data_IF_812369241109
#
_entry.id   IF_812369241109
#
_cell.length_a   1.000
_cell.length_b   1.000
_cell.length_c   1.000
_cell.angle_alpha   90.00
_cell.angle_beta   90.00
_cell.angle_gamma   90.00
#
_symmetry.space_group_name_H-M   'P 1'
#
loop_
_entity.id
_entity.type
_entity.pdbx_description
1 polymer ?
#
# COMPACT_ATOMS: atom_id res chain seq x y z
N UNK A 1 6.60 -11.96 -0.14
CA UNK A 1 5.12 -11.30 -0.15
C UNK A 1 4.05 -12.41 -0.12
N UNK A 2 4.16 -13.80 -0.69
CA UNK A 2 3.65 -15.06 -1.02
C UNK A 2 2.90 -15.28 0.53
N UNK A 3 3.86 -14.89 1.48
CA UNK A 3 3.75 -15.70 2.66
C UNK A 3 2.62 -14.75 3.21
N UNK A 4 2.55 -13.30 2.78
CA UNK A 4 1.63 -12.27 3.60
C UNK A 4 0.56 -12.54 2.80
N UNK A 5 0.37 -12.73 1.54
CA UNK A 5 -0.87 -13.13 0.62
C UNK A 5 -1.57 -14.66 0.71
N UNK A 6 -0.97 -14.85 1.58
CA UNK A 6 -1.52 -16.27 1.65
C UNK A 6 -1.69 -16.72 3.36
N UNK A 7 -1.57 -15.75 3.97
CA UNK A 7 -1.97 -15.88 5.69
C UNK A 7 -3.53 -15.70 5.99
N UNK A 8 -3.97 -14.96 7.29
CA UNK A 8 -5.16 -15.11 7.95
C UNK A 8 -5.33 -13.60 7.90
N UNK A 9 -4.22 -12.56 7.97
CA UNK A 9 -3.98 -11.38 8.22
C UNK A 9 -4.24 -10.45 7.17
N UNK A 10 -5.35 -9.48 7.40
CA UNK A 10 -5.96 -8.67 6.04
C UNK A 10 -5.00 -7.84 5.38
N UNK A 11 -4.89 -7.94 3.96
CA UNK A 11 -3.82 -7.26 3.45
C UNK A 11 -4.48 -6.10 2.61
N UNK A 12 -4.63 -4.66 3.29
CA UNK A 12 -5.23 -3.51 2.55
C UNK A 12 -4.60 -3.41 0.96
N UNK A 13 -5.13 -2.89 0.47
CA UNK A 13 -4.78 -2.60 -1.27
C UNK A 13 -5.94 -1.46 -1.27
N UNK A 14 -5.15 -0.24 -2.28
CA UNK A 14 -6.02 1.02 -2.61
C UNK A 14 -5.78 1.39 -4.13
N UNK A 15 -6.29 1.94 -4.63
CA UNK A 15 -6.49 1.98 -5.78
C UNK A 15 -4.91 3.22 -6.27
N UNK A 16 -4.08 4.08 -5.40
CA UNK A 16 -3.65 5.06 -5.43
C UNK A 16 -2.53 4.38 -5.63
N UNK A 17 -2.27 2.52 -4.71
CA UNK A 17 -1.14 1.87 -4.82
C UNK A 17 -0.78 0.89 -5.83
N UNK A 18 -2.68 0.63 -6.65
CA UNK A 18 -2.24 -0.29 -7.94
C UNK A 18 -2.10 0.60 -8.72
N UNK A 19 -2.45 1.70 -9.20
CA UNK A 19 -1.98 2.40 -10.21
C UNK A 19 -0.59 3.25 -10.09
N UNK A 20 0.14 3.13 -8.94
CA UNK A 20 1.33 3.54 -8.74
C UNK A 20 2.62 2.61 -9.32
N UNK A 21 1.61 0.96 -8.59
CA UNK A 21 2.34 -0.03 -8.99
C UNK A 21 2.73 -0.02 -10.64
N UNK A 22 1.53 0.29 -11.38
CA UNK A 22 1.28 -0.01 -12.99
C UNK A 22 2.00 0.82 -13.89
N UNK A 23 1.96 1.96 -13.28
CA UNK A 23 2.84 2.57 -13.78
C UNK A 23 4.49 3.06 -13.74
N UNK A 24 4.89 2.22 -12.29
CA UNK A 24 6.06 2.30 -12.55
C UNK A 24 6.77 0.90 -13.21
N UNK A 25 6.00 -0.11 -12.82
CA UNK A 25 6.40 -1.14 -13.35
C UNK A 25 6.83 -1.55 -14.70
N UNK A 26 5.75 -0.58 -15.32
CA UNK A 26 5.53 -0.20 -16.70
C UNK A 26 6.92 0.31 -17.51
N UNK A 27 7.14 1.29 -16.74
CA UNK A 27 8.35 2.50 -17.07
C UNK A 27 9.94 2.09 -17.48
N UNK A 28 9.81 2.18 -18.84
CA UNK A 28 11.55 1.68 -19.52
C UNK A 28 12.39 2.55 -18.64
N UNK A 29 11.85 4.39 -18.38
CA UNK A 29 12.54 5.09 -17.75
C UNK A 29 12.97 4.42 -16.52
N UNK A 30 12.44 3.92 -15.97
CA UNK A 30 12.62 3.58 -14.36
C UNK A 30 13.43 1.95 -14.13
N UNK A 31 12.90 1.08 -14.72
CA UNK A 31 13.32 -0.29 -14.86
C UNK A 31 14.33 -0.61 -15.93
N UNK A 32 15.27 -1.40 -15.60
CA UNK A 32 15.84 -1.76 -16.83
C UNK A 32 14.84 -2.74 -17.77
N UNK A 33 13.80 -3.80 -16.72
CA UNK A 33 13.26 -4.71 -17.52
C UNK A 33 11.96 -4.49 -17.69
N UNK A 34 11.49 -3.55 -18.22
CA UNK A 34 9.77 -3.19 -17.87
C UNK A 34 8.75 -4.05 -18.07
N UNK A 35 7.43 -4.40 -17.29
CA UNK A 35 6.89 -5.62 -17.61
C UNK A 35 5.81 -5.10 -18.05
N UNK A 36 5.19 -5.50 -19.52
CA UNK A 36 4.27 -5.29 -20.15
C UNK A 36 2.94 -5.11 -19.47
N UNK A 37 1.54 -4.04 -19.76
CA UNK A 37 1.21 -3.96 -19.26
C UNK A 37 0.33 -5.21 -18.73
N UNK A 38 0.27 -5.83 -19.62
CA UNK A 38 -0.68 -7.31 -19.72
C UNK A 38 -0.18 -8.02 -18.51
N UNK A 39 1.59 -8.26 -18.84
CA UNK A 39 2.02 -8.59 -17.08
C UNK A 39 1.63 -8.11 -16.22
N UNK A 40 1.62 -6.57 -16.17
CA UNK A 40 1.57 -6.34 -14.86
C UNK A 40 0.38 -6.26 -14.27
N UNK A 41 -0.58 -5.93 -14.97
CA UNK A 41 -2.14 -6.47 -14.72
C UNK A 41 -2.20 -7.62 -14.34
N UNK A 42 -1.72 -8.66 -14.96
CA UNK A 42 -2.02 -10.09 -14.64
C UNK A 42 -1.54 -10.13 -13.10
N UNK A 43 0.04 -9.27 -12.93
CA UNK A 43 0.20 -9.49 -11.14
C UNK A 43 -1.11 -9.05 -10.05
N UNK A 44 -1.49 -7.68 -10.80
CA UNK A 44 -2.78 -6.93 -10.13
C UNK A 44 -3.95 -8.10 -9.90
N UNK A 45 -3.93 -8.87 -10.57
CA UNK A 45 -5.00 -9.52 -10.52
C UNK A 45 -5.36 -10.65 -9.85
N UNK A 46 -3.83 -11.30 -9.53
CA UNK A 46 -3.66 -12.52 -9.31
C UNK A 46 -3.55 -11.91 -7.30
N UNK A 47 -2.89 -10.27 -6.79
CA UNK A 47 -3.43 -9.85 -5.59
C UNK A 47 -4.75 -9.58 -5.34
N UNK A 48 -5.83 -9.58 -6.32
CA UNK A 48 -6.82 -9.04 -6.02
C UNK A 48 -7.48 -10.35 -5.52
N UNK A 49 -7.26 -11.11 -6.01
CA UNK A 49 -7.48 -12.55 -6.38
C UNK A 49 -7.42 -13.59 -5.07
N UNK A 50 -6.42 -13.17 -4.09
CA UNK A 50 -6.30 -13.43 -2.68
C UNK A 50 -7.20 -13.41 -1.43
N UNK A 51 -7.20 -14.15 -0.62
CA UNK A 51 -8.64 -14.22 0.12
C UNK A 51 -8.29 -13.03 1.03
N UNK A 52 -7.09 -12.74 1.39
CA UNK A 52 -6.50 -11.94 2.68
C UNK A 52 -6.60 -10.68 2.08
N UNK A 53 -6.05 -9.91 0.78
CA UNK A 53 -6.92 -8.72 0.18
C UNK A 53 -7.71 -8.11 0.40
N UNK A 54 -7.59 -6.77 0.61
CA UNK A 54 -8.81 -5.99 0.75
C UNK A 54 -8.62 -4.99 0.22
N UNK A 55 -10.05 -4.25 -0.85
CA UNK A 55 -9.33 -3.08 -1.25
C UNK A 55 -10.38 -2.23 -0.50
N UNK A 56 -9.56 -0.92 0.41
CA UNK A 56 -9.71 0.14 1.13
C UNK A 56 -10.64 1.48 0.37
N UNK A 57 -11.44 1.99 0.89
CA UNK A 57 -11.77 3.30 0.64
C UNK A 57 -11.99 3.72 2.62
N UNK A 58 -11.83 5.66 2.00
CA UNK A 58 -12.04 6.17 3.26
C UNK A 58 -13.41 5.92 4.10
N UNK A 59 -13.55 6.02 5.52
CA UNK A 59 -14.33 5.73 6.40
C UNK A 59 -15.35 7.20 6.68
N UNK A 60 -16.30 7.19 7.45
CA UNK A 60 -16.23 8.11 8.04
C UNK A 60 -15.79 8.67 9.41
N UNK A 61 -14.59 7.71 9.53
CA UNK A 61 -13.34 8.49 10.69
C UNK A 61 -11.82 8.75 9.83
N UNK A 62 -12.42 8.81 8.70
CA UNK A 62 -10.88 8.86 8.18
C UNK A 62 -10.41 10.30 8.29
N UNK A 63 -11.17 11.35 8.53
CA UNK A 63 -10.42 12.47 8.74
C UNK A 63 -9.87 12.74 10.17
N UNK A 64 -10.51 12.32 11.06
CA UNK A 64 -9.94 12.26 12.65
C UNK A 64 -8.72 11.16 12.57
N UNK A 65 -8.47 10.03 11.91
CA UNK A 65 -7.50 9.27 11.75
C UNK A 65 -6.10 9.86 11.08
N UNK A 66 -6.93 10.62 9.40
CA UNK A 66 -5.62 11.00 9.06
C UNK A 66 -4.62 12.21 9.68
N UNK A 67 -5.77 12.99 10.28
CA UNK A 67 -5.16 13.76 10.94
C UNK A 67 -4.49 13.37 11.84
N UNK A 68 -4.50 12.47 13.04
CA UNK A 68 -3.46 12.14 14.06
C UNK A 68 -2.34 11.47 13.39
N UNK A 69 -2.69 10.84 11.96
CA UNK A 69 -1.32 10.13 11.58
C UNK A 69 -0.57 11.25 10.96
N UNK A 70 -1.08 12.36 10.58
CA UNK A 70 -0.06 13.75 10.24
C UNK A 70 1.03 13.89 11.32
N UNK A 71 0.44 14.24 11.89
CA UNK A 71 0.52 14.56 13.94
C UNK A 71 1.92 13.31 14.04
N UNK A 72 1.55 12.10 13.98
CA UNK A 72 2.17 11.49 14.93
C UNK A 72 3.38 11.22 13.92
N UNK A 73 3.74 10.77 12.18
CA UNK A 73 4.51 10.80 11.39
C UNK A 73 5.15 12.38 11.48
N UNK A 74 5.25 13.47 11.68
CA UNK A 74 5.18 14.94 11.43
C UNK A 74 5.42 15.03 10.06
N UNK A 75 3.86 14.60 9.39
CA UNK A 75 3.93 13.59 7.69
C UNK A 75 3.76 15.43 7.09
N UNK A 76 4.12 15.93 6.34
CA UNK A 76 3.72 17.31 5.50
C UNK A 76 4.73 17.11 4.32
N UNK A 77 4.13 18.10 3.07
CA UNK A 77 4.71 17.84 2.10
C UNK A 77 4.04 16.55 1.02
N UNK A 78 5.29 16.18 0.24
CA UNK A 78 5.21 14.35 0.23
C UNK A 78 4.84 13.58 1.23
N UNK A 79 4.83 13.49 2.47
CA UNK A 79 4.31 12.95 3.04
C UNK A 79 3.10 12.65 3.56
N UNK A 80 2.14 13.60 3.79
CA UNK A 80 1.02 13.76 3.11
C UNK A 80 0.07 12.75 2.60
N UNK A 81 0.46 12.54 1.21
CA UNK A 81 0.00 11.25 0.66
C UNK A 81 0.37 9.86 1.32
N UNK A 82 1.41 9.31 2.09
CA UNK A 82 1.84 8.18 2.42
C UNK A 82 0.92 8.68 3.86
N UNK A 83 0.38 9.32 4.17
CA UNK A 83 -0.26 9.57 5.72
C UNK A 83 -1.63 8.93 5.40
N UNK A 84 -2.25 9.42 3.93
CA UNK A 84 -3.65 9.13 3.91
C UNK A 84 -3.73 7.80 3.70
N UNK A 85 -2.39 7.22 2.92
CA UNK A 85 -2.90 5.29 2.66
C UNK A 85 -2.20 4.62 4.58
N UNK A 86 -1.32 5.02 5.02
CA UNK A 86 -1.20 4.48 6.28
C UNK A 86 -2.83 4.66 6.82
N UNK A 87 -3.82 6.11 7.03
CA UNK A 87 -4.78 6.22 7.44
C UNK A 87 -5.62 4.66 6.93
N UNK A 88 -6.16 4.62 5.55
CA UNK A 88 -6.74 3.37 5.14
C UNK A 88 -6.51 2.18 5.83
N UNK A 89 -4.94 2.00 5.93
CA UNK A 89 -4.78 0.78 6.73
C UNK A 89 -5.23 1.01 8.27
N UNK A 90 -4.95 2.12 8.92
CA UNK A 90 -5.65 2.04 10.37
C UNK A 90 -7.14 1.81 10.45
N UNK A 91 -7.67 2.66 9.21
CA UNK A 91 -9.33 2.31 9.85
C UNK A 91 -9.79 1.12 9.53
N UNK A 92 -9.26 0.51 8.70
CA UNK A 92 -9.47 -1.06 7.93
C UNK A 92 -9.33 -2.08 8.96
N UNK A 93 -8.06 -1.89 9.95
CA UNK A 93 -7.49 -2.84 10.66
C UNK A 93 -6.67 -3.61 9.83
N UNK A 94 -5.96 -3.42 8.57
CA UNK A 94 -5.48 -3.66 7.80
C UNK A 94 -3.69 -3.79 8.15
N UNK A 95 -3.09 -4.84 7.61
CA UNK A 95 -1.45 -4.72 7.42
C UNK A 95 -1.33 -3.28 5.80
N UNK A 96 -0.43 -1.80 5.96
CA UNK A 96 -0.26 -1.67 4.83
C UNK A 96 0.67 -2.58 3.87
N UNK A 97 0.68 -2.64 2.62
CA UNK A 97 1.92 -3.09 1.64
C UNK A 97 2.42 -2.32 1.01
N UNK A 98 3.65 -2.03 1.59
CA UNK A 98 4.33 -0.62 0.50
C UNK A 98 5.76 -0.90 0.62
N UNK A 99 6.48 -0.72 -0.73
CA UNK A 99 7.75 -0.56 -0.73
C UNK A 99 8.45 0.34 -0.11
N UNK A 100 8.14 1.50 0.19
CA UNK A 100 8.64 2.79 0.49
C UNK A 100 8.20 2.92 2.31
N UNK A 101 9.87 2.41 2.65
CA UNK A 101 10.44 3.02 4.27
C UNK A 101 10.09 3.89 4.74
N UNK A 102 9.10 5.14 4.61
CA UNK A 102 8.87 6.40 4.86
C UNK A 102 7.65 5.90 5.94
N UNK A 103 6.57 4.60 5.34
CA UNK A 103 5.75 4.47 6.37
C UNK A 103 6.10 3.83 7.90
N UNK A 104 7.44 3.77 7.92
CA UNK A 104 8.03 3.17 9.14
C UNK A 104 7.49 4.25 10.60
N UNK A 105 7.38 5.95 9.98
CA UNK A 105 7.45 6.73 10.80
C UNK A 105 6.17 6.74 11.39
N UNK A 106 5.07 5.66 11.05
CA UNK A 106 3.74 6.30 11.63
C UNK A 106 3.41 4.71 12.42
N UNK A 107 3.70 4.61 13.83
CA UNK A 107 4.16 3.91 14.41
C UNK A 107 2.19 3.20 14.76
N UNK A 108 1.46 3.58 14.46
CA UNK A 108 0.19 3.43 14.67
C UNK A 108 0.28 1.90 13.28
N UNK A 109 0.89 2.12 12.81
CA UNK A 109 0.72 1.62 10.90
C UNK A 109 1.34 0.13 11.34
N UNK A 110 0.66 -1.01 10.75
CA UNK A 110 1.22 -1.97 10.62
C UNK A 110 2.19 -2.18 8.66
N UNK A 111 2.88 -2.21 8.69
CA UNK A 111 3.68 -2.05 7.66
C UNK A 111 4.66 -3.10 6.69
N UNK A 112 4.55 -3.64 5.95
CA UNK A 112 4.75 -4.73 5.40
C UNK A 112 5.52 -4.51 4.08
N UNK A 113 6.86 -4.46 3.94
CA UNK A 113 7.93 -5.00 2.67
C UNK A 113 7.62 -5.51 1.92
N UNK A 114 7.05 -6.16 1.05
CA UNK A 114 7.22 -6.94 0.09
C UNK A 114 8.48 -7.53 -0.38
N UNK A 115 9.15 -6.57 -0.89
CA UNK A 115 10.90 -6.62 -1.54
C UNK A 115 11.97 -7.48 -0.09
N UNK A 116 11.24 -7.22 0.77
CA UNK A 116 12.58 -7.25 2.13
C UNK A 116 12.41 -8.96 2.10
N UNK A 117 11.02 -9.55 2.00
CA UNK A 117 10.73 -10.61 2.37
C UNK A 117 10.27 -11.74 1.45
N UNK A 118 10.96 -10.95 0.00
CA UNK A 118 10.38 -11.60 -1.44
C UNK A 118 11.40 -12.94 -2.20
#
# INVERSE_FOLDING_TARGET
WDAQLSGSEPVALCWPVLTAFLRISTNPRILRRPLTLREASARVQSWLDQPCVRMVEPTDNHWEIFQRLLQEGRAAANLVSDAHLAALAVEHNCTLCSTDADFARFKSVKWFNPLEHA
#
